data_IF_938827100123
#
_entry.id   IF_938827100123
#
_cell.length_a   1.000
_cell.length_b   1.000
_cell.length_c   1.000
_cell.angle_alpha   90.00
_cell.angle_beta   90.00
_cell.angle_gamma   90.00
#
_symmetry.space_group_name_H-M   'P 1'
#
loop_
_entity.id
_entity.type
_entity.pdbx_description
1 polymer ?
#
# COMPACT_ATOMS: atom_id res chain seq x y z
N UNK A 1 2.91 -13.50 15.52
CA UNK A 1 2.76 -14.49 14.64
C UNK A 1 3.42 -13.41 13.10
N UNK A 2 4.09 -15.04 12.56
CA UNK A 2 5.12 -14.31 11.94
C UNK A 2 3.89 -14.08 10.53
N UNK A 3 4.12 -13.01 9.13
CA UNK A 3 3.68 -12.47 8.38
C UNK A 3 3.19 -13.89 7.81
N UNK A 4 3.88 -14.98 7.19
CA UNK A 4 4.03 -16.04 6.29
C UNK A 4 2.85 -16.80 6.88
N UNK A 5 2.42 -16.82 8.03
CA UNK A 5 1.16 -17.91 8.39
C UNK A 5 -0.11 -16.83 7.96
N UNK A 6 -0.21 -16.09 7.64
CA UNK A 6 -1.24 -15.22 7.35
C UNK A 6 -2.01 -15.77 5.61
N UNK A 7 -3.00 -16.12 5.79
CA UNK A 7 -3.73 -16.39 4.78
C UNK A 7 -5.05 -16.05 4.37
N UNK A 8 -5.56 -15.32 5.68
CA UNK A 8 -6.71 -14.86 5.51
C UNK A 8 -6.96 -13.54 6.22
N UNK A 9 -7.27 -12.10 5.75
CA UNK A 9 -7.83 -11.18 6.88
C UNK A 9 -8.57 -11.61 7.66
N UNK A 10 -8.10 -10.68 9.00
CA UNK A 10 -9.28 -10.54 9.96
C UNK A 10 -9.48 -8.67 10.21
N UNK A 11 -10.80 -8.62 10.49
CA UNK A 11 -10.64 -6.79 10.31
C UNK A 11 -11.42 -6.41 11.64
N UNK A 12 -11.09 -5.83 12.51
CA UNK A 12 -11.47 -4.93 13.92
C UNK A 12 -11.65 -3.48 13.72
N UNK A 13 -12.17 -3.00 14.73
CA UNK A 13 -12.64 -1.71 14.36
C UNK A 13 -11.46 -0.80 15.01
N UNK A 14 -11.39 0.26 14.40
CA UNK A 14 -10.30 1.35 14.73
C UNK A 14 -10.62 2.09 16.04
N UNK A 15 -9.69 2.39 16.57
CA UNK A 15 -9.68 3.40 17.90
C UNK A 15 -9.85 4.53 16.93
N UNK A 16 -8.66 4.65 16.62
CA UNK A 16 -7.98 6.34 16.02
C UNK A 16 -7.78 5.93 14.49
N UNK A 17 -8.18 6.86 13.01
CA UNK A 17 -7.31 6.51 11.99
C UNK A 17 -7.52 8.15 11.58
N UNK A 18 -6.41 8.73 11.52
CA UNK A 18 -6.10 10.06 10.99
C UNK A 18 -7.12 10.39 9.43
N UNK A 19 -7.63 11.43 9.17
CA UNK A 19 -8.28 11.93 8.34
C UNK A 19 -7.52 11.33 7.12
N UNK A 20 -8.54 10.85 6.29
CA UNK A 20 -8.16 10.62 4.61
C UNK A 20 -7.34 8.92 4.72
N UNK A 21 -7.45 8.27 6.06
CA UNK A 21 -7.23 6.65 5.90
C UNK A 21 -8.25 6.13 5.89
N UNK A 22 -8.68 4.96 5.33
CA UNK A 22 -9.73 3.91 5.12
C UNK A 22 -9.49 2.74 6.09
N UNK A 23 -8.27 2.20 6.30
CA UNK A 23 -7.98 1.50 7.19
C UNK A 23 -6.58 1.43 7.55
N UNK A 24 -5.86 0.43 8.54
CA UNK A 24 -4.80 0.05 9.00
C UNK A 24 -4.82 -0.95 9.36
N UNK A 25 -3.04 -2.18 8.15
CA UNK A 25 -2.83 -3.32 8.87
C UNK A 25 -1.90 -3.16 9.95
N UNK A 26 -1.56 -3.91 10.47
CA UNK A 26 -0.97 -4.04 12.13
C UNK A 26 -1.25 -5.80 12.29
N UNK A 27 0.28 -6.10 12.24
CA UNK A 27 0.21 -7.56 12.64
C UNK A 27 -0.81 -8.64 11.94
N UNK A 28 -1.48 -8.22 10.20
CA UNK A 28 -1.99 -9.13 9.79
C UNK A 28 -3.61 -8.82 10.13
N UNK A 29 -4.06 -7.62 11.38
CA UNK A 29 -5.68 -7.49 12.13
C UNK A 29 -5.57 -6.39 10.96
N UNK A 30 -6.62 -6.38 10.04
CA UNK A 30 -6.83 -4.60 9.28
C UNK A 30 -8.13 -3.75 10.19
N UNK A 31 -7.44 -2.84 10.85
CA UNK A 31 -8.02 -1.79 11.35
C UNK A 31 -8.66 -0.72 10.97
N UNK A 32 -10.48 -1.06 10.46
CA UNK A 32 -10.99 -0.05 9.82
C UNK A 32 -11.77 1.03 10.50
N UNK A 33 -12.26 2.40 9.57
CA UNK A 33 -12.93 3.14 10.04
C UNK A 33 -14.36 2.56 10.24
N UNK A 34 -15.09 1.60 8.71
CA UNK A 34 -16.63 2.16 8.31
C UNK A 34 -16.83 0.47 8.92
N UNK A 35 -17.88 0.00 9.46
CA UNK A 35 -18.32 -1.39 10.29
C UNK A 35 -18.61 -2.14 8.69
N UNK A 36 -18.93 -1.78 7.79
CA UNK A 36 -18.93 -2.18 6.03
C UNK A 36 -17.85 -3.04 5.79
N UNK A 37 -16.26 -2.28 5.69
CA UNK A 37 -15.49 -2.98 5.56
C UNK A 37 -14.72 -4.18 6.65
N UNK A 38 -15.69 -3.85 7.91
CA UNK A 38 -15.06 -4.70 8.48
C UNK A 38 -16.14 -6.47 8.50
N UNK A 39 -17.35 -5.84 8.14
CA UNK A 39 -17.97 -7.01 7.88
C UNK A 39 -17.89 -7.48 6.98
N UNK A 40 -17.36 -7.04 5.89
CA UNK A 40 -17.04 -7.86 4.30
C UNK A 40 -15.39 -8.27 4.40
N UNK A 41 -14.44 -8.05 5.29
CA UNK A 41 -13.21 -8.81 5.13
C UNK A 41 -13.71 -9.96 6.27
N UNK A 42 -14.36 -9.92 7.36
CA UNK A 42 -14.81 -10.84 8.14
C UNK A 42 -15.76 -12.17 7.38
N UNK A 43 -16.65 -11.64 6.84
CA UNK A 43 -17.51 -12.66 6.13
C UNK A 43 -16.92 -13.15 5.04
N UNK A 44 -15.71 -13.15 4.45
CA UNK A 44 -15.08 -13.42 3.28
C UNK A 44 -13.80 -15.00 3.56
N UNK A 45 -14.20 -15.41 3.27
CA UNK A 45 -13.14 -16.87 3.11
C UNK A 45 -11.92 -16.13 2.34
N UNK A 46 -11.93 -15.70 1.22
CA UNK A 46 -11.20 -15.58 -0.15
C UNK A 46 -11.44 -13.74 -0.09
N UNK A 47 -10.21 -13.55 -0.78
CA UNK A 47 -9.59 -12.01 -1.27
C UNK A 47 -11.15 -11.63 -2.72
N UNK A 48 -12.15 -10.83 -2.52
CA UNK A 48 -13.87 -10.30 -2.78
C UNK A 48 -13.17 -9.20 -3.94
N UNK A 49 -12.63 -8.04 -3.47
CA UNK A 49 -12.10 -6.44 -3.26
C UNK A 49 -10.79 -6.11 -3.49
N UNK A 50 -10.62 -4.83 -4.68
CA UNK A 50 -9.71 -4.10 -4.40
C UNK A 50 -8.75 -4.27 -3.12
N UNK A 51 -10.11 -3.48 -2.10
CA UNK A 51 -9.58 -3.04 -0.65
C UNK A 51 -8.26 -4.79 -0.02
N UNK A 52 -9.71 -5.34 0.24
CA UNK A 52 -8.71 -6.40 0.33
C UNK A 52 -7.46 -7.39 0.20
N UNK A 53 -7.27 -7.44 -1.81
CA UNK A 53 -6.51 -8.00 -2.28
C UNK A 53 -5.08 -6.44 -1.40
N UNK A 54 -5.49 -5.10 -1.57
CA UNK A 54 -4.62 -3.92 -1.17
C UNK A 54 -3.81 -4.09 0.46
N UNK A 55 -4.46 -4.58 0.91
CA UNK A 55 -4.70 -5.36 2.43
C UNK A 55 -3.77 -6.14 2.74
N UNK A 56 -4.17 -7.35 2.05
CA UNK A 56 -3.23 -8.72 1.81
C UNK A 56 -1.98 -8.42 1.22
N UNK A 57 -1.77 -7.52 0.26
CA UNK A 57 -0.12 -7.31 -0.47
C UNK A 57 0.72 -6.24 0.71
N UNK A 58 0.00 -6.21 1.51
CA UNK A 58 0.51 -5.13 2.89
C UNK A 58 1.17 -6.42 3.68
N UNK A 59 0.10 -7.40 3.94
CA UNK A 59 0.52 -8.59 4.65
C UNK A 59 1.88 -9.38 4.23
N UNK A 60 1.69 -9.65 2.47
CA UNK A 60 2.94 -10.19 2.51
C UNK A 60 4.44 -9.51 1.77
N UNK A 61 3.91 -8.03 1.98
CA UNK A 61 5.31 -7.32 2.26
C UNK A 61 5.99 -7.23 3.16
N UNK A 62 5.46 -8.23 4.43
CA UNK A 62 6.02 -8.02 5.66
C UNK A 62 7.03 -9.50 5.51
N UNK A 63 6.17 -10.49 5.19
CA UNK A 63 6.80 -11.87 4.44
C UNK A 63 8.80 -11.24 3.43
N UNK A 64 8.34 -10.13 2.90
CA UNK A 64 9.47 -10.04 2.08
C UNK A 64 10.50 -9.18 2.66
N UNK A 65 10.10 -8.33 4.47
CA UNK A 65 11.03 -7.83 4.64
C UNK A 65 11.38 -8.95 5.90
N UNK A 66 12.19 -10.31 5.55
CA UNK A 66 12.36 -11.19 6.67
C UNK A 66 11.72 -11.85 7.52
N UNK A 67 10.45 -11.91 6.85
CA UNK A 67 9.38 -11.97 7.71
C UNK A 67 9.01 -11.58 8.93
N UNK A 68 9.25 -10.11 8.84
CA UNK A 68 9.40 -9.62 10.53
C UNK A 68 8.32 -8.34 10.15
N UNK A 69 7.33 -8.14 11.30
CA UNK A 69 6.56 -7.21 11.00
C UNK A 69 7.40 -5.93 11.38
N UNK A 70 8.61 -5.86 12.40
CA UNK A 70 8.89 -4.87 12.78
C UNK A 70 9.95 -3.75 11.75
N UNK A 71 10.56 -5.05 11.02
CA UNK A 71 11.61 -4.72 10.00
C UNK A 71 9.99 -3.73 8.58
N UNK A 72 9.00 -4.04 8.76
CA UNK A 72 8.35 -3.99 7.18
C UNK A 72 7.80 -2.28 8.11
N UNK A 73 7.42 -2.27 9.40
CA UNK A 73 7.02 -1.01 10.01
C UNK A 73 8.54 0.17 10.01
N UNK A 74 9.19 -0.20 10.14
CA UNK A 74 10.53 0.62 10.28
C UNK A 74 10.25 1.17 8.93
N UNK A 75 10.87 0.12 8.17
CA UNK A 75 11.10 0.80 6.51
C UNK A 75 9.91 1.45 5.97
N UNK A 76 8.40 1.57 6.58
CA UNK A 76 7.60 2.07 6.24
C UNK A 76 7.13 3.41 7.12
N UNK A 77 7.60 3.69 7.77
CA UNK A 77 7.75 4.77 8.44
C UNK A 77 9.54 5.87 7.51
N UNK A 78 10.42 4.87 8.00
CA UNK A 78 11.48 5.24 7.06
C UNK A 78 11.07 6.04 6.00
N UNK A 79 10.43 4.99 4.81
CA UNK A 79 10.47 5.80 3.81
C UNK A 79 9.09 7.04 3.40
N UNK A 80 8.29 6.59 4.46
CA UNK A 80 7.18 8.21 4.40
C UNK A 80 8.02 9.36 5.05
N UNK A 81 9.23 8.92 6.35
CA UNK A 81 10.03 10.76 6.54
C UNK A 81 10.70 10.92 5.45
N UNK A 82 11.54 10.14 4.39
CA UNK A 82 12.24 10.41 3.24
C UNK A 82 11.18 11.44 2.22
N UNK A 83 9.87 10.66 1.90
CA UNK A 83 8.86 11.29 1.38
C UNK A 83 8.65 12.71 1.81
N UNK A 84 8.69 12.81 3.19
CA UNK A 84 8.16 14.44 3.85
C UNK A 84 8.04 15.62 2.93
N UNK A 85 9.25 16.08 2.24
CA UNK A 85 9.23 17.01 1.33
C UNK A 85 8.05 17.04 0.17
N UNK A 86 7.41 15.79 0.09
CA UNK A 86 6.09 15.45 -0.95
C UNK A 86 4.59 16.55 -0.23
N UNK A 87 5.04 16.80 1.23
CA UNK A 87 3.76 17.48 1.96
C UNK A 87 3.29 18.76 0.79
N UNK A 88 4.11 19.22 0.16
CA UNK A 88 4.30 21.27 -0.59
C UNK A 88 3.39 20.38 -1.75
N UNK A 89 3.04 18.90 -2.21
CA UNK A 89 2.14 18.47 -3.23
C UNK A 89 0.91 17.83 -2.76
N UNK A 90 0.34 18.26 -1.29
CA UNK A 90 -0.29 17.97 -0.64
C UNK A 90 -0.01 16.88 0.61
N UNK A 91 -1.26 16.64 1.33
CA UNK A 91 -0.80 16.09 2.88
C UNK A 91 -0.70 14.55 2.62
N UNK A 92 -1.56 13.56 1.57
CA UNK A 92 -1.21 12.23 1.39
C UNK A 92 -0.06 11.87 1.04
N UNK A 93 0.48 13.06 0.02
CA UNK A 93 1.59 12.78 -1.12
C UNK A 93 2.47 12.03 -0.40
N UNK A 94 3.23 12.10 0.75
CA UNK A 94 4.35 11.33 1.31
C UNK A 94 3.95 10.19 1.91
N UNK A 95 2.55 9.86 1.74
CA UNK A 95 2.37 8.47 2.36
C UNK A 95 1.75 7.78 0.88
N UNK A 96 1.49 8.50 -0.03
CA UNK A 96 1.21 7.55 -1.39
C UNK A 96 2.34 7.32 -2.14
N UNK A 97 3.61 7.72 -1.99
CA UNK A 97 5.15 7.87 -2.85
C UNK A 97 5.50 6.95 -1.38
N UNK A 98 4.96 6.08 -0.42
CA UNK A 98 5.88 5.12 0.22
C UNK A 98 6.13 3.67 -1.04
N UNK A 99 7.28 3.24 -1.22
CA UNK A 99 7.54 2.28 -1.78
C UNK A 99 6.28 0.87 -1.85
N UNK A 100 5.55 0.34 -0.29
CA UNK A 100 5.22 -0.30 -0.45
C UNK A 100 3.48 -0.28 -1.26
N UNK A 101 3.41 1.21 -0.57
CA UNK A 101 2.34 1.58 -1.04
C UNK A 101 1.75 1.81 -2.69
N UNK A 102 2.86 2.26 -3.42
CA UNK A 102 3.14 1.97 -5.14
C UNK A 102 2.58 0.98 -5.05
N UNK A 103 3.05 -0.74 -4.52
CA UNK A 103 3.23 -1.71 -4.97
C UNK A 103 1.99 -2.26 -4.37
N UNK A 104 1.17 -2.20 -3.80
CA UNK A 104 -0.43 -1.89 -3.19
C UNK A 104 -1.19 -1.68 -4.29
N UNK A 105 -1.13 -0.23 -4.52
CA UNK A 105 -2.07 0.48 -5.66
C UNK A 105 -1.94 -0.10 -7.26
N UNK A 106 -0.43 -0.60 -7.44
CA UNK A 106 -0.54 -0.79 -8.58
C UNK A 106 -1.03 -2.48 -9.13
N UNK A 107 -0.98 -2.98 -7.97
CA UNK A 107 -1.28 -4.67 -8.02
C UNK A 107 -2.83 -5.06 -7.42
N UNK A 108 -3.15 -4.35 -6.58
CA UNK A 108 -4.73 -4.38 -5.81
C UNK A 108 -5.87 -5.01 -6.65
N UNK A 109 -5.72 -4.32 -8.01
CA UNK A 109 -7.08 -5.57 -8.77
C UNK A 109 -6.61 -6.69 -9.17
N UNK A 110 -5.49 -7.22 -9.11
CA UNK A 110 -5.13 -8.26 -8.85
C UNK A 110 -4.98 -9.30 -8.17
N UNK A 111 -5.96 -10.00 -7.16
CA UNK A 111 -6.34 -10.58 -6.47
C UNK A 111 -5.55 -11.21 -6.02
N UNK A 112 -5.14 -12.18 -7.17
CA UNK A 112 -4.13 -13.28 -7.06
C UNK A 112 -2.15 -13.15 -6.86
N UNK A 113 -2.05 -11.69 -6.79
CA UNK A 113 -1.40 -11.29 -6.99
C UNK A 113 -0.53 -11.53 -5.65
N UNK A 114 -1.16 -11.15 -4.43
CA UNK A 114 -0.21 -11.79 -2.89
C UNK A 114 -0.32 -12.64 -2.71
N UNK A 115 -0.64 -13.95 -3.51
CA UNK A 115 -0.56 -15.13 -3.58
C UNK A 115 0.59 -16.07 -4.39
N UNK A 116 1.14 -15.35 -5.44
CA UNK A 116 1.65 -15.52 -6.48
C UNK A 116 3.36 -15.41 -6.02
N UNK A 117 3.75 -15.63 -4.93
CA UNK A 117 4.51 -15.44 -4.55
C UNK A 117 5.89 -14.21 -4.97
N UNK A 118 5.57 -13.14 -5.35
CA UNK A 118 6.09 -12.18 -6.13
C UNK A 118 6.31 -11.20 -5.25
N UNK A 119 5.84 -10.97 -4.19
CA UNK A 119 5.34 -9.43 -3.61
C UNK A 119 6.80 -8.64 -2.91
N UNK A 120 7.26 -8.57 -4.28
CA UNK A 120 8.62 -7.26 -3.98
C UNK A 120 8.91 -6.71 -5.09
N UNK A 121 7.88 -6.19 -5.76
CA UNK A 121 8.09 -5.01 -6.83
C UNK A 121 7.82 -3.44 -6.11
N UNK A 122 7.94 -3.18 -4.54
CA UNK A 122 8.25 -2.09 -3.98
C UNK A 122 9.81 -2.09 -3.68
N UNK A 123 10.84 -2.91 -3.85
CA UNK A 123 12.40 -2.81 -4.48
C UNK A 123 11.78 -1.88 -5.57
N UNK A 124 11.31 -1.97 -6.40
CA UNK A 124 11.96 -1.38 -7.85
C UNK A 124 11.13 0.19 -7.99
N UNK A 125 10.09 0.15 -6.99
CA UNK A 125 9.69 1.64 -6.70
C UNK A 125 10.31 2.08 -5.89
N UNK A 126 10.88 1.70 -5.01
CA UNK A 126 12.08 2.37 -4.27
C UNK A 126 13.57 2.99 -5.05
N UNK A 127 13.66 2.71 -6.02
CA UNK A 127 14.15 3.33 -7.36
C UNK A 127 14.28 4.36 -7.53
N UNK A 128 12.91 5.31 -7.46
CA UNK A 128 12.93 6.10 -7.66
C UNK A 128 13.41 7.03 -7.02
N UNK A 129 14.11 8.09 -7.53
CA UNK A 129 14.73 8.81 -6.69
C UNK A 129 13.42 10.51 -6.01
N UNK A 130 13.82 10.66 -5.05
CA UNK A 130 13.09 11.86 -4.30
C UNK A 130 12.64 13.20 -5.52
N UNK A 131 13.38 13.76 -6.48
CA UNK A 131 12.97 14.68 -7.75
C UNK A 131 11.80 13.95 -8.61
N UNK A 132 12.05 12.58 -9.04
CA UNK A 132 11.12 11.81 -9.40
C UNK A 132 10.30 12.28 -9.02
N UNK A 133 9.77 11.50 -7.57
CA UNK A 133 8.86 11.79 -6.92
C UNK A 133 7.72 12.91 -6.63
N UNK A 134 8.97 14.02 -6.71
CA UNK A 134 8.00 14.90 -6.44
C UNK A 134 7.81 15.64 -8.16
N UNK A 135 8.37 15.35 -9.14
CA UNK A 135 7.45 15.79 -10.39
C UNK A 135 6.40 14.69 -10.73
N UNK A 136 6.36 13.71 -10.27
CA UNK A 136 5.35 12.48 -10.61
C UNK A 136 4.38 13.07 -9.39
N UNK A 137 4.40 13.44 -8.42
CA UNK A 137 3.25 13.96 -7.62
C UNK A 137 2.49 15.57 -8.00
N UNK A 138 3.91 16.07 -8.78
CA UNK A 138 3.44 17.73 -9.25
C UNK A 138 2.52 17.47 -10.23
N UNK A 139 2.67 16.29 -11.30
CA UNK A 139 1.84 15.58 -12.21
C UNK A 139 0.34 15.17 -11.94
N UNK A 140 0.69 14.53 -10.77
CA UNK A 140 -0.64 13.69 -10.54
C UNK A 140 -1.34 15.24 -9.97
N UNK A 141 -1.38 15.80 -9.09
CA UNK A 141 -1.85 17.36 -9.28
C UNK A 141 -2.85 18.04 -10.19
N UNK A 142 -2.14 17.36 -11.72
CA UNK A 142 -2.65 18.59 -12.64
C UNK A 142 -3.85 17.18 -13.52
N UNK A 143 -4.14 16.17 -12.59
CA UNK A 143 -4.83 15.13 -13.58
C UNK A 143 -6.01 15.47 -13.19
N UNK A 144 -7.01 16.62 -12.52
CA UNK A 144 -8.56 17.30 -12.47
C UNK A 144 -9.19 15.53 -11.59
N UNK A 145 -8.27 14.59 -10.44
CA UNK A 145 -9.23 13.59 -9.79
C UNK A 145 -9.26 12.12 -10.70
N UNK A 146 -8.19 12.10 -10.92
CA UNK A 146 -7.78 10.78 -11.75
C UNK A 146 -7.92 10.32 -10.16
N UNK A 147 -7.71 8.83 -10.24
CA UNK A 147 -7.95 8.10 -8.79
C UNK A 147 -6.28 7.66 -9.13
N UNK A 148 -5.31 7.94 -7.57
CA UNK A 148 -4.38 7.87 -7.64
C UNK A 148 -3.53 6.20 -8.11
N UNK A 149 -4.65 5.36 -7.91
CA UNK A 149 -4.18 3.85 -8.11
C UNK A 149 -4.28 3.56 -9.72
N UNK A 150 -4.73 4.64 -10.21
CA UNK A 150 -4.84 4.73 -12.02
C UNK A 150 -3.58 4.79 -12.39
N UNK A 151 -3.60 6.44 -11.62
CA UNK A 151 -2.03 7.23 -11.86
C UNK A 151 -0.75 6.28 -11.80
N UNK A 152 -0.97 5.21 -10.40
CA UNK A 152 0.20 4.87 -10.50
C UNK A 152 1.30 3.49 -11.37
N UNK A 153 -0.29 2.79 -12.30
CA UNK A 153 -0.13 2.08 -13.25
C UNK A 153 -0.12 2.81 -14.21
N UNK A 154 -0.41 3.65 -14.74
CA UNK A 154 -0.39 4.42 -16.16
C UNK A 154 0.69 5.51 -16.78
N UNK A 155 0.97 5.78 -15.12
CA UNK A 155 2.34 7.09 -15.08
C UNK A 155 3.48 6.36 -14.54
N UNK A 156 3.59 5.83 -13.18
CA UNK A 156 4.63 5.54 -12.54
C UNK A 156 5.24 4.15 -12.61
N UNK A 157 4.38 3.25 -12.70
CA UNK A 157 4.68 1.30 -13.06
C UNK A 157 5.55 1.79 -14.18
N UNK A 158 5.90 2.44 -15.56
CA UNK A 158 6.10 2.22 -16.45
C UNK A 158 7.50 2.38 -16.34
N UNK A 159 8.02 3.53 -15.95
CA UNK A 159 9.14 3.96 -15.38
C UNK A 159 9.89 3.51 -14.58
N UNK A 160 9.40 2.17 -13.82
CA UNK A 160 10.15 1.03 -12.88
C UNK A 160 10.13 -0.21 -13.70
N UNK A 161 9.26 -0.25 -15.04
CA UNK A 161 9.55 -1.88 -15.22
C UNK A 161 10.90 -2.04 -16.17
N UNK A 162 11.66 -2.61 -15.48
CA UNK A 162 12.80 -3.00 -16.23
C UNK A 162 12.51 -4.00 -17.35
N UNK A 163 12.34 -4.19 -18.93
CA UNK A 163 12.35 -4.73 -19.71
C UNK A 163 13.39 -6.13 -19.76
#
# INVERSE_FOLDING_TARGET
MKPSKINTLKAKKAFFLFSGFRALTWKGVVYCKRESDIALINSNDKITTDFESHEMIHVKQAESTHDSWFRFYFLYVWYWILNFPLFIQGVMMPYYFIPFELEAYNNEMNWKYSFNGSVYQWKDFNELTLKQKYGLAKNFKKTYGMNFKIYVRKEIYPLIKKD
#
